data_IF_665779415796
#
_entry.id   IF_665779415796
#
_cell.length_a   1.000
_cell.length_b   1.000
_cell.length_c   1.000
_cell.angle_alpha   90.00
_cell.angle_beta   90.00
_cell.angle_gamma   90.00
#
_symmetry.space_group_name_H-M   'P 1'
#
loop_
_entity.id
_entity.type
_entity.pdbx_description
1 polymer ?
#
# COMPACT_ATOMS: atom_id res chain seq x y z
N UNK A 1 9.14 -22.42 -8.13
CA UNK A 1 7.64 -22.31 -7.91
C UNK A 1 8.02 -20.60 -7.97
N UNK A 2 7.96 -19.74 -9.45
CA UNK A 2 7.99 -18.89 -9.51
C UNK A 2 6.18 -17.90 -9.03
N UNK A 3 6.26 -17.67 -7.67
CA UNK A 3 5.40 -16.96 -7.12
C UNK A 3 5.42 -15.66 -8.58
N UNK A 4 4.01 -15.74 -9.34
CA UNK A 4 3.94 -14.73 -10.42
C UNK A 4 3.14 -14.03 -9.59
N UNK A 5 4.05 -13.30 -8.94
CA UNK A 5 3.28 -12.28 -8.16
C UNK A 5 2.59 -10.67 -9.03
N UNK A 6 1.33 -11.16 -9.29
CA UNK A 6 0.72 -10.36 -10.18
C UNK A 6 1.11 -9.13 -9.29
N UNK A 7 1.29 -8.13 -10.00
CA UNK A 7 1.69 -6.56 -9.45
C UNK A 7 0.89 -5.76 -8.65
N UNK A 8 -0.78 -6.66 -8.94
CA UNK A 8 -2.11 -5.66 -8.80
C UNK A 8 -1.85 -6.32 -7.14
N UNK A 9 -1.55 -7.80 -6.74
CA UNK A 9 -2.03 -8.15 -5.44
C UNK A 9 -0.75 -7.70 -4.43
N UNK A 10 0.56 -7.05 -5.44
CA UNK A 10 1.44 -6.72 -4.37
C UNK A 10 1.44 -4.91 -4.06
N UNK A 11 0.57 -4.50 -5.15
CA UNK A 11 0.05 -3.35 -4.79
C UNK A 11 -1.35 -3.04 -3.70
N UNK A 12 -2.40 -4.03 -4.17
CA UNK A 12 -3.13 -4.27 -2.88
C UNK A 12 -2.53 -4.58 -1.19
N UNK A 13 -2.09 -5.28 -1.14
CA UNK A 13 -1.02 -5.78 0.18
C UNK A 13 -0.39 -4.21 0.47
N UNK A 14 0.19 -3.39 -0.13
CA UNK A 14 0.67 -2.42 0.25
C UNK A 14 0.58 -1.67 0.42
N UNK A 15 -0.91 -0.94 -0.30
CA UNK A 15 -2.46 -0.28 -0.17
C UNK A 15 -2.61 -0.54 1.47
N UNK A 16 -2.89 -1.43 2.05
CA UNK A 16 -3.78 -2.22 3.25
C UNK A 16 -2.62 -2.10 4.17
N UNK A 17 -1.22 -2.52 4.13
CA UNK A 17 -0.27 -1.56 5.08
C UNK A 17 -0.40 -0.47 5.26
N UNK A 18 -0.47 0.28 4.42
CA UNK A 18 -0.50 1.78 4.49
C UNK A 18 -1.78 2.09 5.38
N UNK A 19 -2.58 2.08 4.71
CA UNK A 19 -4.19 2.18 6.16
C UNK A 19 -3.56 1.78 7.30
N UNK A 20 -3.15 0.32 7.83
CA UNK A 20 -3.16 0.06 8.76
C UNK A 20 -2.73 0.77 10.28
N UNK A 21 -2.69 1.14 11.59
CA UNK A 21 -1.72 1.87 12.09
C UNK A 21 -0.44 0.90 12.59
N UNK A 22 0.61 1.99 12.73
CA UNK A 22 1.82 1.24 12.95
C UNK A 22 2.95 2.24 13.16
N UNK A 23 2.91 1.64 14.26
CA UNK A 23 4.69 2.67 14.54
C UNK A 23 5.36 2.99 13.39
N UNK A 24 6.02 4.74 14.06
CA UNK A 24 7.08 5.11 13.05
C UNK A 24 7.89 4.51 12.55
N UNK A 25 8.37 4.37 11.35
CA UNK A 25 9.78 2.94 11.28
C UNK A 25 11.01 4.38 10.99
N UNK A 26 10.43 5.80 10.99
CA UNK A 26 11.29 6.77 10.88
C UNK A 26 11.78 6.75 9.08
N UNK A 27 11.59 6.06 8.19
CA UNK A 27 10.94 6.08 6.10
C UNK A 27 9.91 6.62 5.99
N UNK A 28 10.18 7.03 4.96
CA UNK A 28 9.05 7.44 4.05
C UNK A 28 8.68 6.16 4.00
N UNK A 29 6.96 6.81 3.72
CA UNK A 29 6.39 5.93 3.12
C UNK A 29 6.31 4.41 1.96
N UNK A 30 7.21 5.57 0.81
CA UNK A 30 7.26 4.97 -0.30
C UNK A 30 8.65 4.35 -0.40
N UNK A 31 9.80 4.70 0.18
CA UNK A 31 11.08 4.29 0.74
C UNK A 31 10.31 2.70 1.38
N UNK A 32 9.95 3.14 2.16
CA UNK A 32 9.25 1.71 3.22
C UNK A 32 8.36 0.48 2.25
N UNK A 33 7.67 1.18 1.51
CA UNK A 33 6.95 -0.17 0.88
C UNK A 33 7.78 -0.67 -0.70
N UNK A 34 8.51 0.05 -0.91
CA UNK A 34 9.47 -0.27 -2.19
C UNK A 34 10.44 -1.69 -1.52
N UNK A 35 11.04 -1.14 -0.39
CA UNK A 35 11.81 -2.26 0.13
C UNK A 35 11.08 -3.75 0.80
N UNK A 36 9.95 -3.55 1.19
CA UNK A 36 9.04 -4.52 1.47
C UNK A 36 8.09 -5.30 0.70
N UNK A 37 8.12 -4.53 -0.28
CA UNK A 37 6.59 -5.38 -1.15
C UNK A 37 8.19 -5.41 -2.53
N UNK A 38 8.64 -5.00 -3.08
CA UNK A 38 9.54 -4.87 -4.20
C UNK A 38 9.12 -4.06 -5.37
N UNK A 39 8.26 -3.20 -4.68
CA UNK A 39 7.53 -2.55 -5.83
C UNK A 39 8.38 -1.39 -6.71
N UNK A 40 7.85 -0.91 -7.93
CA UNK A 40 8.48 -0.06 -8.39
C UNK A 40 7.88 1.26 -7.95
N UNK A 41 8.86 2.56 -8.65
CA UNK A 41 7.87 3.98 -8.11
C UNK A 41 6.33 4.05 -8.45
N UNK A 42 6.46 3.56 -9.79
CA UNK A 42 4.58 3.03 -10.40
C UNK A 42 3.89 2.94 -9.86
N UNK A 43 4.51 1.62 -8.84
CA UNK A 43 3.30 0.70 -8.08
C UNK A 43 3.14 1.30 -6.86
N UNK A 44 3.79 1.62 -6.45
CA UNK A 44 4.26 2.28 -4.90
C UNK A 44 3.11 3.72 -4.66
N UNK A 45 3.12 4.67 -5.91
CA UNK A 45 1.84 5.61 -6.27
C UNK A 45 0.54 4.88 -6.28
N UNK A 46 0.20 3.80 -6.95
CA UNK A 46 -1.08 3.20 -7.38
C UNK A 46 -1.27 2.68 -5.85
N UNK A 47 -0.76 2.34 -5.02
CA UNK A 47 -0.64 1.54 -3.57
C UNK A 47 -1.33 2.94 -2.74
N UNK A 48 -0.98 4.16 -2.83
CA UNK A 48 -1.25 5.13 -1.92
C UNK A 48 -2.44 5.60 -2.42
N UNK A 49 -2.59 5.73 -3.81
CA UNK A 49 -4.04 5.84 -4.32
C UNK A 49 -4.81 4.87 -3.67
N UNK A 50 -4.90 3.88 -3.95
CA UNK A 50 -5.40 3.00 -3.48
C UNK A 50 -5.78 3.00 -2.01
N UNK A 51 -4.73 3.09 -1.35
CA UNK A 51 -4.72 3.41 0.25
C UNK A 51 -5.98 4.93 0.28
N UNK A 52 -5.58 5.62 -0.45
CA UNK A 52 -6.75 7.04 0.32
C UNK A 52 -7.93 6.37 -0.08
N UNK A 53 -8.53 5.66 -1.11
CA UNK A 53 -9.65 5.27 -1.69
C UNK A 53 -10.08 4.11 -0.50
N UNK A 54 -9.17 3.68 -0.11
CA UNK A 54 -9.88 2.79 1.31
C UNK A 54 -10.09 3.21 2.53
N UNK A 55 -9.07 4.16 2.48
CA UNK A 55 -9.81 4.93 3.60
C UNK A 55 -10.99 6.43 3.53
N UNK A 56 -11.79 6.66 2.38
CA UNK A 56 -12.63 7.41 1.96
C UNK A 56 -13.67 6.70 2.38
N UNK A 57 -13.87 5.49 1.30
CA UNK A 57 -14.79 4.41 1.67
C UNK A 57 -15.28 3.64 3.19
N UNK A 58 -13.80 4.17 3.90
CA UNK A 58 -14.27 3.88 5.62
C UNK A 58 -14.80 5.10 6.10
N UNK A 59 -14.12 6.49 6.01
CA UNK A 59 -15.27 7.38 6.50
C UNK A 59 -16.76 7.93 5.76
N UNK A 60 -16.98 7.08 4.51
CA UNK A 60 -18.60 7.23 4.15
C UNK A 60 -19.39 6.00 4.78
N UNK A 61 -19.01 4.82 4.92
CA UNK A 61 -19.27 4.24 6.26
C UNK A 61 -19.61 4.36 7.33
N UNK A 62 -19.66 5.55 7.77
CA UNK A 62 -19.44 5.87 9.17
C UNK A 62 -20.61 6.80 8.82
N UNK A 63 -20.55 7.51 8.17
CA UNK A 63 -22.20 8.65 8.17
C UNK A 63 -23.57 8.26 7.98
#
# INVERSE_FOLDING_TARGET
MSADLNPDAAVQAAAEFIIKPRPPTGQSTIADIKCRFGLTTAESIEAIRLANKLREAAYAKTS
#
